data_IF_685306786625
#
_entry.id   IF_685306786625
#
_cell.length_a   1.000
_cell.length_b   1.000
_cell.length_c   1.000
_cell.angle_alpha   90.00
_cell.angle_beta   90.00
_cell.angle_gamma   90.00
#
_symmetry.space_group_name_H-M   'P 1'
#
loop_
_entity.id
_entity.type
_entity.pdbx_description
1 polymer ?
#
# COMPACT_ATOMS: atom_id res chain seq x y z
N UNK A 1 -13.98 16.40 9.71
CA UNK A 1 -14.93 15.38 9.15
C UNK A 1 -14.32 15.85 7.79
N UNK A 2 -13.44 14.28 7.35
CA UNK A 2 -13.54 14.03 5.95
C UNK A 2 -14.80 13.02 5.72
N UNK A 3 -15.46 13.16 5.31
CA UNK A 3 -16.59 12.34 4.30
C UNK A 3 -15.53 11.23 3.56
N UNK A 4 -15.85 10.03 4.18
CA UNK A 4 -15.12 8.58 3.87
C UNK A 4 -16.23 8.57 3.21
N UNK A 5 -15.74 8.61 1.63
CA UNK A 5 -16.44 7.82 0.83
C UNK A 5 -17.74 6.54 0.77
N UNK A 6 -18.56 6.55 1.24
CA UNK A 6 -19.33 5.84 1.92
C UNK A 6 -20.04 4.67 0.85
N UNK A 7 -19.15 3.56 1.30
CA UNK A 7 -19.17 2.06 0.28
C UNK A 7 -20.60 1.55 0.46
N UNK A 8 -21.49 1.70 0.78
CA UNK A 8 -22.45 1.66 0.14
C UNK A 8 -22.13 0.10 -0.90
N UNK A 9 -22.58 -1.04 -0.44
CA UNK A 9 -22.52 -1.74 -1.25
C UNK A 9 -23.67 -1.59 -2.25
N UNK A 10 -22.93 -1.42 -3.95
CA UNK A 10 -23.58 -0.85 -4.40
C UNK A 10 -24.88 -1.95 -4.46
N UNK A 11 -26.31 -1.57 -4.12
CA UNK A 11 -27.62 -1.87 -4.60
C UNK A 11 -27.50 -2.06 -6.31
N UNK A 12 -26.65 -2.59 -6.98
CA UNK A 12 -27.16 -3.43 -8.03
C UNK A 12 -27.25 -4.15 -7.85
N UNK A 13 -28.39 -5.06 -8.64
CA UNK A 13 -28.77 -6.01 -8.59
C UNK A 13 -27.57 -7.40 -9.11
N UNK A 14 -27.18 -8.32 -8.59
CA UNK A 14 -26.17 -9.38 -8.55
C UNK A 14 -26.49 -9.82 -10.02
N UNK A 15 -25.01 -9.58 -10.96
CA UNK A 15 -25.41 -9.60 -12.77
C UNK A 15 -26.27 -11.01 -12.28
N UNK A 16 -27.17 -11.76 -13.11
CA UNK A 16 -27.77 -12.48 -13.86
C UNK A 16 -26.64 -14.06 -13.75
N UNK A 17 -26.31 -14.75 -12.75
CA UNK A 17 -26.16 -16.44 -13.23
C UNK A 17 -24.35 -16.06 -13.52
N UNK A 18 -23.65 -16.26 -12.37
CA UNK A 18 -22.85 -16.52 -11.77
C UNK A 18 -22.19 -18.24 -12.27
N UNK A 19 -21.56 -18.41 -13.30
CA UNK A 19 -21.12 -19.76 -13.30
C UNK A 19 -19.51 -19.86 -13.31
N UNK A 20 -19.35 -19.39 -11.68
CA UNK A 20 -18.03 -19.51 -11.53
C UNK A 20 -17.82 -21.44 -11.80
N UNK A 21 -16.69 -21.16 -11.59
CA UNK A 21 -15.89 -23.22 -11.41
C UNK A 21 -15.74 -22.58 -9.79
N UNK A 22 -16.49 -22.94 -8.94
CA UNK A 22 -16.35 -22.63 -7.53
C UNK A 22 -16.30 -24.32 -7.24
N UNK A 23 -14.78 -24.36 -7.07
CA UNK A 23 -13.94 -25.92 -6.28
C UNK A 23 -14.14 -25.10 -4.88
N UNK A 24 -15.25 -25.62 -3.96
CA UNK A 24 -15.56 -25.56 -3.00
C UNK A 24 -14.60 -26.80 -2.12
N UNK A 25 -13.31 -26.33 -2.32
CA UNK A 25 -12.43 -27.36 -1.29
C UNK A 25 -11.02 -26.41 -1.05
N UNK A 26 -10.87 -26.02 0.07
CA UNK A 26 -10.25 -26.41 1.18
C UNK A 26 -10.93 -25.43 2.57
N UNK A 27 -11.91 -26.02 3.69
CA UNK A 27 -12.17 -25.90 4.19
C UNK A 27 -12.62 -23.86 4.60
N UNK A 28 -13.98 -23.57 3.77
CA UNK A 28 -14.49 -22.18 4.25
C UNK A 28 -14.21 -21.05 3.32
N UNK A 29 -12.74 -21.59 2.28
CA UNK A 29 -12.52 -20.37 1.38
C UNK A 29 -13.34 -20.81 -0.04
N UNK A 30 -13.74 -19.70 -0.35
CA UNK A 30 -14.46 -19.31 -1.87
C UNK A 30 -13.52 -19.63 -3.25
N UNK A 31 -13.27 -20.00 -4.34
CA UNK A 31 -12.13 -20.24 -5.23
C UNK A 31 -13.37 -19.90 -6.50
N UNK A 32 -12.58 -18.84 -7.13
CA UNK A 32 -12.84 -18.17 -8.44
C UNK A 32 -11.80 -18.03 -8.87
N UNK A 33 -11.43 -19.12 -10.06
CA UNK A 33 -10.90 -18.61 -11.16
C UNK A 33 -10.83 -18.12 -12.38
N UNK A 34 -10.36 -17.14 -12.98
CA UNK A 34 -10.79 -16.49 -14.51
C UNK A 34 -10.31 -17.34 -15.37
N UNK A 35 -10.79 -17.35 -16.62
CA UNK A 35 -10.20 -17.87 -17.68
C UNK A 35 -10.78 -17.41 -19.08
N UNK A 36 -9.96 -18.02 -20.01
CA UNK A 36 -10.49 -16.92 -21.28
C UNK A 36 -11.87 -17.82 -21.82
N UNK A 37 -12.54 -18.02 -21.05
CA UNK A 37 -14.41 -18.46 -21.23
C UNK A 37 -15.06 -17.38 -20.39
N UNK A 38 -13.99 -16.52 -19.47
CA UNK A 38 -15.19 -15.75 -18.64
C UNK A 38 -15.00 -14.78 -19.22
N UNK A 39 -13.69 -14.20 -19.95
CA UNK A 39 -13.52 -12.47 -20.32
C UNK A 39 -14.82 -11.81 -21.25
N UNK A 40 -16.12 -12.46 -21.61
CA UNK A 40 -17.20 -11.82 -22.33
C UNK A 40 -17.85 -11.20 -20.81
N UNK A 41 -17.41 -10.59 -19.78
CA UNK A 41 -18.17 -9.87 -18.38
C UNK A 41 -17.24 -8.53 -18.39
N UNK A 42 -17.92 -7.91 -18.33
CA UNK A 42 -17.28 -6.30 -17.69
C UNK A 42 -16.37 -6.23 -16.58
N UNK A 43 -15.04 -7.31 -16.81
CA UNK A 43 -13.83 -7.28 -15.92
C UNK A 43 -14.25 -7.37 -14.55
N UNK A 44 -15.21 -7.37 -14.19
CA UNK A 44 -16.23 -6.57 -12.69
C UNK A 44 -16.22 -8.66 -11.77
N UNK A 45 -15.19 -8.89 -10.79
CA UNK A 45 -15.36 -9.87 -9.93
C UNK A 45 -15.41 -9.07 -8.65
N UNK A 46 -16.44 -9.97 -7.96
CA UNK A 46 -17.09 -9.53 -6.33
C UNK A 46 -16.83 -11.15 -5.95
N UNK A 47 -16.12 -11.34 -4.87
CA UNK A 47 -15.77 -11.96 -3.74
C UNK A 47 -17.10 -12.08 -3.27
N UNK A 48 -17.40 -12.74 -1.71
CA UNK A 48 -18.35 -13.29 -0.67
C UNK A 48 -18.12 -12.13 0.64
N UNK A 49 -18.30 -12.51 1.18
CA UNK A 49 -18.25 -11.96 2.95
C UNK A 49 -17.78 -12.90 3.75
N UNK A 50 -16.62 -14.32 2.74
CA UNK A 50 -16.11 -14.82 3.53
C UNK A 50 -14.88 -15.01 2.50
N UNK A 51 -13.82 -15.57 3.60
CA UNK A 51 -12.46 -15.85 2.14
C UNK A 51 -12.51 -16.25 1.23
N UNK A 52 -11.98 -15.34 -0.06
CA UNK A 52 -11.76 -15.85 -1.15
C UNK A 52 -10.72 -15.89 -1.62
N UNK A 53 -10.62 -16.82 -2.56
CA UNK A 53 -9.38 -17.02 -3.14
C UNK A 53 -9.96 -16.64 -4.70
N UNK A 54 -9.57 -15.52 -5.41
CA UNK A 54 -9.69 -14.64 -6.83
C UNK A 54 -8.78 -14.93 -8.04
N UNK A 55 -8.46 -15.46 -8.79
CA UNK A 55 -6.79 -15.58 -9.78
C UNK A 55 -7.31 -15.66 -10.67
N UNK A 56 -7.05 -14.38 -11.67
CA UNK A 56 -6.57 -14.38 -12.84
C UNK A 56 -6.24 -15.17 -13.91
N UNK A 57 -6.05 -15.90 -14.73
CA UNK A 57 -5.31 -16.78 -16.12
C UNK A 57 -4.42 -15.55 -16.12
N UNK A 58 -3.22 -15.78 -15.83
CA UNK A 58 -1.92 -14.87 -16.52
C UNK A 58 -1.99 -14.91 -18.06
N UNK A 59 -2.70 -15.56 -18.72
CA UNK A 59 -2.49 -15.10 -20.09
C UNK A 59 -3.34 -14.59 -20.76
N UNK A 60 -4.35 -14.01 -20.14
CA UNK A 60 -5.55 -13.08 -20.64
C UNK A 60 -5.39 -11.75 -20.82
N UNK A 61 -3.96 -11.06 -21.14
CA UNK A 61 -3.72 -10.11 -21.34
C UNK A 61 -4.55 -9.88 -23.02
N UNK A 62 -5.03 -7.90 -22.97
CA UNK A 62 -4.70 -7.30 -22.52
C UNK A 62 -5.99 -7.06 -21.58
N UNK A 63 -6.54 -8.27 -21.00
CA UNK A 63 -8.13 -8.05 -20.26
C UNK A 63 -7.98 -6.98 -19.07
N UNK A 64 -8.57 -6.13 -18.69
CA UNK A 64 -8.28 -5.39 -17.48
C UNK A 64 -9.78 -6.15 -16.50
N UNK A 65 -9.39 -6.18 -15.34
CA UNK A 65 -10.27 -6.41 -14.31
C UNK A 65 -10.67 -6.02 -13.16
N UNK A 66 -11.49 -5.74 -12.21
CA UNK A 66 -11.86 -4.94 -11.00
C UNK A 66 -12.07 -6.09 -10.56
N UNK A 67 -11.36 -6.19 -9.24
CA UNK A 67 -11.87 -7.69 -7.95
C UNK A 67 -11.77 -7.02 -6.77
N UNK A 68 -13.12 -7.26 -6.23
CA UNK A 68 -13.35 -6.71 -4.86
C UNK A 68 -13.42 -8.30 -4.10
N UNK A 69 -12.83 -8.43 -2.98
CA UNK A 69 -12.64 -8.95 -1.78
C UNK A 69 -13.51 -9.20 -0.78
N UNK A 70 -13.79 -8.46 -0.62
CA UNK A 70 -15.13 -7.64 0.34
C UNK A 70 -14.61 -7.69 1.66
N UNK A 71 -15.02 -9.11 2.59
CA UNK A 71 -14.63 -8.84 4.30
C UNK A 71 -14.25 -10.40 4.15
N UNK A 72 -13.10 -10.27 5.76
CA UNK A 72 -12.52 -11.36 6.24
C UNK A 72 -10.86 -11.29 4.96
N UNK A 73 -10.27 -12.81 5.33
CA UNK A 73 -8.76 -12.57 5.08
C UNK A 73 -9.06 -12.87 3.14
N UNK A 74 -8.47 -12.05 2.02
CA UNK A 74 -8.87 -12.34 0.99
C UNK A 74 -7.46 -12.90 -0.04
N UNK A 75 -7.39 -13.69 -0.91
CA UNK A 75 -5.92 -13.64 -1.63
C UNK A 75 -6.30 -13.68 -3.51
N UNK A 76 -6.18 -12.19 -3.62
CA UNK A 76 -6.71 -11.83 -5.30
C UNK A 76 -5.43 -11.63 -5.99
N UNK A 77 -5.28 -12.34 -7.31
CA UNK A 77 -4.43 -12.07 -8.53
C UNK A 77 -4.87 -11.71 -9.46
N UNK A 78 -4.68 -10.20 -9.87
CA UNK A 78 -5.35 -9.87 -11.46
C UNK A 78 -4.67 -10.12 -13.04
N UNK A 79 -3.51 -10.85 -13.07
CA UNK A 79 -3.44 -11.31 -13.92
C UNK A 79 -2.23 -10.72 -14.74
N UNK A 80 -2.74 -10.34 -15.65
CA UNK A 80 -2.11 -9.12 -16.84
C UNK A 80 -2.99 -8.54 -17.62
N UNK A 81 -2.69 -6.96 -17.85
CA UNK A 81 -3.57 -6.67 -18.21
C UNK A 81 -3.83 -4.94 -16.91
N UNK A 82 -4.29 -3.07 -16.90
CA UNK A 82 -4.20 -2.51 -16.26
C UNK A 82 -4.98 -2.88 -15.87
N UNK A 83 -4.98 -3.87 -14.28
CA UNK A 83 -6.73 -4.13 -13.62
C UNK A 83 -6.52 -3.34 -12.29
N UNK A 84 -7.92 -3.64 -11.58
CA UNK A 84 -7.56 -2.72 -10.05
C UNK A 84 -8.34 -3.91 -9.06
N UNK A 85 -7.41 -3.94 -8.08
CA UNK A 85 -8.01 -4.96 -7.05
C UNK A 85 -7.96 -4.15 -5.81
N UNK A 86 -9.46 -4.82 -5.27
CA UNK A 86 -9.53 -4.03 -3.87
C UNK A 86 -9.77 -4.87 -2.79
N UNK A 87 -8.70 -5.22 -1.59
CA UNK A 87 -9.05 -5.98 -0.97
C UNK A 87 -10.23 -6.16 0.21
N UNK A 88 -10.36 -5.24 0.71
CA UNK A 88 -11.97 -4.96 1.70
C UNK A 88 -12.00 -4.55 3.17
N UNK A 89 -12.10 -5.78 3.65
CA UNK A 89 -11.58 -5.67 5.20
C UNK A 89 -10.99 -6.88 5.59
N UNK A 90 -9.76 -7.18 5.92
CA UNK A 90 -9.13 -8.19 6.52
C UNK A 90 -7.54 -8.02 6.17
N UNK A 91 -7.04 -9.29 6.44
CA UNK A 91 -5.42 -8.90 6.29
C UNK A 91 -5.80 -10.16 4.73
N UNK A 92 -5.15 -9.25 3.73
CA UNK A 92 -5.48 -9.43 2.36
C UNK A 92 -4.29 -9.51 1.76
N UNK A 93 -4.09 -10.35 0.76
CA UNK A 93 -2.84 -10.63 -0.28
C UNK A 93 -3.20 -10.58 -1.47
N UNK A 94 -2.45 -9.09 -1.98
CA UNK A 94 -2.95 -8.74 -3.37
C UNK A 94 -2.17 -9.01 -4.38
N UNK A 95 -1.80 -9.51 -5.30
CA UNK A 95 -0.80 -9.70 -6.07
C UNK A 95 -1.35 -9.68 -7.83
N UNK A 96 -1.04 -8.05 -8.53
CA UNK A 96 -1.76 -7.79 -9.79
C UNK A 96 -0.89 -7.97 -11.14
N UNK A 97 0.54 -8.48 -11.15
CA UNK A 97 1.32 -9.01 -11.80
C UNK A 97 1.78 -8.32 -12.87
N UNK A 98 1.14 -8.36 -14.45
CA UNK A 98 2.03 -7.68 -15.37
C UNK A 98 0.66 -6.01 -15.54
N UNK A 99 0.93 -4.90 -16.01
CA UNK A 99 -0.02 -3.97 -16.55
C UNK A 99 0.05 -2.76 -15.29
N UNK A 100 -0.40 -1.40 -16.10
CA UNK A 100 -0.41 -0.38 -15.30
C UNK A 100 -1.53 -0.31 -13.78
N UNK A 101 -1.10 -1.46 -12.86
CA UNK A 101 -2.30 -1.75 -11.96
C UNK A 101 -2.79 -0.32 -10.58
N UNK A 102 -4.20 -0.78 -10.37
CA UNK A 102 -4.15 0.11 -9.25
C UNK A 102 -4.64 -1.06 -7.98
N UNK A 103 -4.01 -1.07 -6.73
CA UNK A 103 -4.11 -1.86 -6.02
C UNK A 103 -4.09 -1.07 -4.40
N UNK A 104 -5.60 -1.24 -3.83
CA UNK A 104 -5.88 -1.15 -2.45
C UNK A 104 -6.28 -2.04 -1.52
N UNK A 105 -5.29 -2.32 -0.27
CA UNK A 105 -5.77 -2.92 0.38
C UNK A 105 -7.40 -2.61 1.06
N UNK A 106 -7.07 -1.21 1.55
CA UNK A 106 -8.39 -0.94 3.06
C UNK A 106 -8.47 -0.66 4.16
N UNK A 107 -9.06 -2.07 4.87
CA UNK A 107 -8.81 -2.35 6.15
C UNK A 107 -7.95 -3.37 6.57
N UNK A 108 -7.11 -3.27 7.32
CA UNK A 108 -6.34 -4.67 7.87
C UNK A 108 -4.64 -5.01 7.70
N UNK A 109 -4.42 -5.79 8.09
CA UNK A 109 -2.66 -5.69 7.52
C UNK A 109 -2.33 -6.53 6.37
N UNK A 110 -2.14 -5.64 5.45
CA UNK A 110 -2.12 -5.93 4.25
C UNK A 110 -0.87 -6.53 3.38
N UNK A 111 -1.09 -7.72 2.69
CA UNK A 111 0.50 -7.62 1.64
C UNK A 111 -0.22 -7.30 0.19
N UNK A 112 0.91 -6.31 -0.51
CA UNK A 112 0.37 -6.10 -1.95
C UNK A 112 1.37 -5.86 -2.45
N UNK A 113 1.68 -6.89 -4.00
CA UNK A 113 2.45 -6.34 -4.58
C UNK A 113 1.83 -6.23 -5.85
N UNK A 114 2.48 -4.86 -6.47
CA UNK A 114 2.33 -4.64 -7.84
C UNK A 114 2.64 -5.51 -9.49
N UNK A 115 3.96 -5.67 -9.17
CA UNK A 115 4.46 -6.21 -10.48
C UNK A 115 5.36 -5.92 -11.23
N UNK A 116 5.00 -5.61 -12.13
CA UNK A 116 5.51 -5.19 -13.46
C UNK A 116 4.77 -3.79 -14.06
N UNK A 117 5.18 -3.12 -14.31
CA UNK A 117 4.99 -2.07 -15.01
C UNK A 117 4.96 -0.86 -13.83
N UNK A 118 3.82 0.08 -14.47
CA UNK A 118 3.90 1.67 -13.51
C UNK A 118 2.56 1.45 -12.76
N UNK A 119 3.03 1.18 -11.51
CA UNK A 119 1.87 0.61 -10.13
C UNK A 119 0.96 1.65 -9.11
N UNK A 120 0.19 1.84 -9.11
CA UNK A 120 -0.31 3.02 -7.88
C UNK A 120 -1.16 1.57 -6.85
N UNK A 121 -0.39 1.67 -5.65
CA UNK A 121 -0.53 0.50 -4.50
C UNK A 121 -0.67 1.73 -3.40
N UNK A 122 -2.33 1.12 -2.82
CA UNK A 122 -2.50 1.97 -1.56
C UNK A 122 -2.39 0.56 -0.53
N UNK A 123 -1.86 1.02 0.93
CA UNK A 123 -2.26 -0.35 1.79
C UNK A 123 -3.46 0.24 2.85
N UNK A 124 -3.83 1.32 2.89
CA UNK A 124 -5.09 1.76 3.73
C UNK A 124 -4.76 2.11 5.11
N UNK A 125 -5.45 1.35 6.21
CA UNK A 125 -5.79 1.40 7.58
C UNK A 125 -4.47 -0.10 8.05
N UNK A 126 -3.88 0.52 9.21
CA UNK A 126 -3.28 -0.92 10.04
C UNK A 126 -2.15 -0.79 9.37
N UNK A 127 -1.04 -1.70 9.26
CA UNK A 127 0.62 -2.07 9.37
C UNK A 127 0.41 -2.63 8.29
N UNK A 128 0.74 -2.34 7.00
CA UNK A 128 0.60 -3.24 5.18
C UNK A 128 2.36 -3.12 4.98
N UNK A 129 2.87 -4.06 4.45
CA UNK A 129 3.34 -3.94 3.43
C UNK A 129 3.51 -4.51 2.00
N UNK A 130 3.64 -3.43 1.49
CA UNK A 130 3.74 -2.95 0.20
C UNK A 130 5.38 -2.75 -0.73
N UNK A 131 4.72 -3.49 -2.07
CA UNK A 131 5.99 -3.71 -2.97
C UNK A 131 5.79 -3.43 -4.58
N UNK A 132 6.18 -2.33 -4.69
CA UNK A 132 5.87 -2.15 -6.25
C UNK A 132 6.47 -3.39 -7.65
N UNK A 133 7.67 -3.66 -7.01
CA UNK A 133 8.48 -4.71 -7.80
C UNK A 133 9.16 -4.06 -8.93
N UNK A 134 8.43 -3.49 -9.93
CA UNK A 134 9.37 -3.09 -11.46
C UNK A 134 8.49 -2.34 -11.80
N UNK A 135 8.84 -0.65 -12.31
CA UNK A 135 7.73 0.13 -12.74
C UNK A 135 8.40 1.23 -12.37
N UNK A 136 8.16 2.45 -12.66
CA UNK A 136 7.92 3.93 -11.98
C UNK A 136 6.90 3.79 -10.68
N UNK A 137 6.78 3.45 -9.58
CA UNK A 137 5.60 2.71 -8.88
C UNK A 137 4.88 3.61 -8.03
N UNK A 138 4.22 4.16 -7.91
CA UNK A 138 3.30 5.02 -6.50
C UNK A 138 2.97 4.40 -4.89
N UNK A 139 3.68 4.22 -4.66
CA UNK A 139 3.55 3.41 -2.83
C UNK A 139 2.74 4.65 -2.18
N UNK A 140 1.58 4.44 -1.22
CA UNK A 140 1.18 4.87 -0.14
C UNK A 140 0.80 4.18 1.14
N UNK A 141 1.19 4.05 1.77
CA UNK A 141 0.69 3.51 2.97
C UNK A 141 0.03 3.86 4.10
N UNK A 142 -0.70 5.41 4.06
CA UNK A 142 -1.59 5.65 4.69
C UNK A 142 -1.93 6.09 5.95
N UNK A 143 -2.50 5.13 6.64
CA UNK A 143 -2.07 4.94 8.09
C UNK A 143 -1.36 3.80 8.82
N UNK A 144 -0.98 3.89 9.80
CA UNK A 144 -0.28 2.85 10.03
C UNK A 144 1.23 2.91 10.39
N UNK A 145 1.96 1.66 10.21
CA UNK A 145 3.25 1.51 9.85
C UNK A 145 3.81 0.65 9.02
N UNK A 146 3.83 1.54 7.72
CA UNK A 146 3.79 0.30 6.51
C UNK A 146 5.39 0.19 6.30
N UNK A 147 5.71 -0.72 5.77
CA UNK A 147 7.08 -1.47 4.93
C UNK A 147 6.80 -1.22 3.01
N UNK A 148 7.41 -0.06 2.77
CA UNK A 148 7.42 0.41 1.26
C UNK A 148 8.68 -0.30 0.60
N UNK A 149 8.69 -1.36 -0.25
CA UNK A 149 9.54 -1.22 -1.35
C UNK A 149 9.10 -0.79 -2.65
N UNK A 150 10.16 0.06 -3.28
CA UNK A 150 9.87 -0.17 -5.02
C UNK A 150 10.01 -0.70 -5.51
N UNK A 151 11.51 -1.13 -5.51
CA UNK A 151 11.81 -2.01 -6.62
C UNK A 151 12.49 -1.46 -7.29
N UNK A 152 12.41 -2.38 -8.75
CA UNK A 152 13.35 -0.93 -9.71
C UNK A 152 12.64 -0.23 -10.24
N UNK A 153 13.12 1.08 -10.78
CA UNK A 153 12.43 2.17 -11.91
C UNK A 153 12.03 3.60 -10.73
N UNK A 154 11.80 4.17 -11.41
CA UNK A 154 11.63 6.01 -10.66
C UNK A 154 10.55 6.16 -9.59
N UNK A 155 10.61 5.36 -8.42
CA UNK A 155 9.67 5.37 -7.16
C UNK A 155 9.33 6.19 -6.34
N UNK A 156 7.84 6.12 -6.26
CA UNK A 156 6.82 7.62 -5.60
C UNK A 156 6.75 7.16 -3.93
N UNK A 157 7.58 7.01 -3.00
CA UNK A 157 6.82 6.94 -1.84
C UNK A 157 6.23 8.31 -1.34
N UNK A 158 4.54 7.82 -1.12
CA UNK A 158 3.74 8.73 -0.11
C UNK A 158 4.00 8.54 1.53
N UNK A 159 4.68 9.43 2.13
CA UNK A 159 4.60 9.62 3.68
C UNK A 159 3.70 10.69 4.01
N UNK A 160 3.13 10.17 5.16
CA UNK A 160 1.88 11.50 5.34
C UNK A 160 2.25 11.91 6.89
N UNK A 161 2.16 13.50 7.32
CA UNK A 161 2.09 13.54 8.55
C UNK A 161 0.75 13.50 9.05
N UNK A 162 0.44 13.31 10.64
CA UNK A 162 -1.40 13.00 10.82
C UNK A 162 -1.21 14.32 12.17
N UNK A 163 -0.97 15.37 11.95
CA UNK A 163 -1.41 16.21 13.27
C UNK A 163 -2.33 16.51 14.05
N UNK A 164 -3.03 15.87 13.89
CA UNK A 164 -4.25 15.20 14.92
C UNK A 164 -4.20 13.90 16.01
N UNK A 165 -2.94 12.62 15.18
CA UNK A 165 -2.25 12.07 16.19
C UNK A 165 -1.30 11.35 16.68
N UNK A 166 -0.72 13.26 16.78
CA UNK A 166 0.47 13.99 17.59
C UNK A 166 0.23 13.37 18.82
N UNK A 167 -0.35 12.28 19.69
CA UNK A 167 -0.71 12.18 20.98
C UNK A 167 0.48 11.47 21.61
N UNK A 168 1.41 11.15 21.28
CA UNK A 168 2.96 10.78 21.82
C UNK A 168 3.57 12.18 22.87
N UNK A 169 3.31 11.99 24.22
CA UNK A 169 4.57 13.25 24.59
C UNK A 169 6.17 13.08 23.94
N UNK A 170 6.93 14.12 23.46
CA UNK A 170 8.24 14.05 23.13
C UNK A 170 9.14 12.61 24.16
N UNK A 171 8.85 12.14 25.03
CA UNK A 171 8.98 11.25 25.84
C UNK A 171 9.15 9.40 25.35
N UNK A 172 8.57 9.68 24.41
CA UNK A 172 8.06 8.23 24.53
C UNK A 172 8.52 7.47 23.13
N UNK A 173 8.57 8.86 21.85
CA UNK A 173 9.77 8.25 20.72
C UNK A 173 9.15 6.90 19.77
N UNK A 174 8.44 6.50 20.10
CA UNK A 174 7.67 4.99 19.20
C UNK A 174 6.27 6.17 18.19
N UNK A 175 7.11 5.96 17.14
CA UNK A 175 5.98 6.94 15.86
C UNK A 175 4.86 5.19 15.55
N UNK A 176 3.79 6.22 15.91
CA UNK A 176 2.60 5.70 15.48
C UNK A 176 2.19 5.33 14.04
N UNK A 177 2.68 6.09 13.24
CA UNK A 177 2.32 6.38 11.68
C UNK A 177 3.84 6.95 11.11
N UNK A 178 4.75 6.26 10.95
CA UNK A 178 5.99 6.55 10.25
C UNK A 178 6.50 5.29 9.56
N UNK A 179 6.05 4.97 8.17
CA UNK A 179 6.45 4.47 7.61
C UNK A 179 7.94 4.50 7.15
N UNK A 180 7.82 2.88 6.83
CA UNK A 180 9.41 2.30 6.43
C UNK A 180 9.76 2.05 4.68
N UNK A 181 10.88 2.99 4.56
CA UNK A 181 10.96 2.85 3.25
C UNK A 181 12.44 2.00 2.99
N UNK A 182 12.43 0.33 2.31
CA UNK A 182 13.45 -0.44 2.66
C UNK A 182 14.64 0.19 1.30
N UNK A 183 14.36 0.53 0.45
CA UNK A 183 15.12 0.16 -0.91
C UNK A 183 15.16 1.51 -1.40
N UNK A 184 14.90 3.14 -0.83
CA UNK A 184 15.45 4.02 -1.53
C UNK A 184 16.48 4.09 -2.15
N UNK A 185 16.49 4.68 -3.19
CA UNK A 185 17.82 5.16 -4.51
C UNK A 185 17.72 6.48 -4.49
N UNK A 186 18.59 7.30 -3.54
CA UNK A 186 18.81 8.96 -3.69
C UNK A 186 19.22 8.94 -5.42
N UNK A 187 18.40 9.79 -5.34
CA UNK A 187 18.41 10.52 -7.50
C UNK A 187 17.86 9.54 -8.48
N UNK A 188 17.11 9.07 -8.33
CA UNK A 188 16.20 7.88 -8.74
C UNK A 188 14.76 8.59 -7.83
N UNK A 189 15.16 7.29 -6.94
CA UNK A 189 13.28 8.16 -6.32
C UNK A 189 12.68 9.07 -5.93
N UNK A 190 11.60 9.70 -5.04
CA UNK A 190 11.15 10.90 -4.92
C UNK A 190 10.53 10.53 -3.31
N UNK A 191 10.45 10.75 -2.12
CA UNK A 191 9.75 11.39 -1.24
C UNK A 191 8.84 12.30 -1.61
N UNK A 192 6.67 11.73 -1.47
CA UNK A 192 5.89 12.63 -1.44
C UNK A 192 6.05 12.50 0.06
N UNK A 193 6.21 14.15 0.18
CA UNK A 193 5.97 14.58 2.00
C UNK A 193 4.36 15.52 1.74
N UNK A 194 3.66 14.30 2.49
CA UNK A 194 2.15 14.97 2.08
C UNK A 194 1.49 15.43 3.81
N UNK A 195 0.22 16.02 4.38
CA UNK A 195 0.12 16.42 5.18
C UNK A 195 0.73 17.41 6.45
N UNK A 196 1.19 17.92 5.27
CA UNK A 196 2.29 19.27 6.40
C UNK A 196 1.94 20.91 5.24
N UNK A 197 2.06 22.29 5.86
CA UNK A 197 2.54 22.89 5.29
C UNK A 197 3.55 23.10 3.97
N UNK A 198 3.22 23.51 2.98
CA UNK A 198 4.05 23.88 1.91
C UNK A 198 5.47 24.62 2.09
N UNK A 199 6.13 25.14 3.17
CA UNK A 199 7.04 25.49 4.21
C UNK A 199 7.97 24.79 5.17
N UNK A 200 6.88 23.84 5.56
CA UNK A 200 7.48 22.57 6.78
C UNK A 200 8.79 22.57 6.27
N UNK A 201 9.73 22.10 7.22
CA UNK A 201 11.35 21.63 7.55
C UNK A 201 11.17 20.45 7.37
N UNK A 202 12.04 19.48 7.16
CA UNK A 202 12.03 18.41 7.79
C UNK A 202 13.37 18.18 8.46
N UNK A 203 13.59 17.48 9.77
CA UNK A 203 14.80 16.78 9.97
C UNK A 203 15.32 15.62 9.96
N UNK A 204 16.51 15.38 9.01
CA UNK A 204 17.20 13.89 9.01
C UNK A 204 17.99 13.69 10.02
N UNK A 205 17.71 12.84 11.05
CA UNK A 205 18.37 12.25 11.95
C UNK A 205 19.28 11.04 11.62
N UNK A 206 20.11 10.54 11.49
CA UNK A 206 21.02 9.38 11.42
C UNK A 206 20.84 8.28 12.86
N UNK A 207 20.01 7.38 12.32
CA UNK A 207 19.56 6.18 13.82
C UNK A 207 20.71 5.07 13.37
N UNK A 208 21.51 4.30 14.17
CA UNK A 208 22.40 3.19 14.02
C UNK A 208 21.09 1.97 14.28
N UNK A 209 21.57 0.73 13.76
CA UNK A 209 21.02 -0.19 13.69
C UNK A 209 20.02 -0.60 15.10
N UNK A 210 20.95 -0.83 15.92
CA UNK A 210 20.87 -0.94 17.67
C UNK A 210 19.98 0.04 18.50
N UNK A 211 18.98 1.05 17.52
CA UNK A 211 18.64 1.93 18.14
C UNK A 211 17.42 1.72 17.28
N UNK A 212 17.37 1.64 16.32
CA UNK A 212 16.41 1.50 15.26
C UNK A 212 14.96 0.24 16.00
N UNK A 213 15.41 -0.73 16.64
CA UNK A 213 14.50 -1.83 17.21
C UNK A 213 13.77 -1.07 18.44
N UNK A 214 14.21 -0.08 18.89
CA UNK A 214 13.28 0.35 19.57
C UNK A 214 12.27 1.56 19.46
N UNK A 215 12.31 1.90 17.90
CA UNK A 215 11.60 2.88 17.57
C UNK A 215 10.45 2.14 16.72
N UNK A 216 10.63 0.97 16.06
CA UNK A 216 9.56 0.15 15.61
C UNK A 216 9.82 -1.43 15.85
N UNK A 217 8.57 -1.54 16.96
CA UNK A 217 8.81 -2.84 17.85
C UNK A 217 7.86 -3.56 17.10
N UNK A 218 6.92 -3.40 16.61
CA UNK A 218 5.92 -3.98 15.50
C UNK A 218 7.01 -4.63 14.46
N UNK A 219 7.87 -4.04 13.98
CA UNK A 219 8.68 -4.82 12.91
C UNK A 219 9.32 -6.49 13.71
N UNK A 220 9.07 -7.35 13.09
CA UNK A 220 9.67 -8.67 13.68
C UNK A 220 11.02 -8.72 12.78
N UNK A 221 11.12 -8.31 12.21
CA UNK A 221 12.67 -8.28 11.45
C UNK A 221 13.78 -7.36 11.88
N UNK A 222 15.12 -7.79 12.01
CA UNK A 222 15.85 -6.82 12.12
C UNK A 222 16.19 -5.64 11.24
N UNK A 223 15.74 -3.86 11.28
CA UNK A 223 16.10 -3.21 10.43
C UNK A 223 17.70 -2.46 9.92
N UNK A 224 17.96 -2.39 9.48
CA UNK A 224 19.41 -1.75 9.50
C UNK A 224 19.11 -0.53 10.09
N UNK A 225 20.11 0.09 10.38
CA UNK A 225 20.49 1.48 10.46
C UNK A 225 19.81 2.50 9.29
N UNK A 226 19.95 3.88 9.80
CA UNK A 226 19.18 4.10 8.68
C UNK A 226 18.89 6.21 8.85
N UNK A 227 17.89 6.80 7.95
CA UNK A 227 17.56 8.04 8.57
C UNK A 227 16.02 8.29 8.46
N UNK A 228 16.05 8.65 9.78
CA UNK A 228 14.40 9.21 10.34
C UNK A 228 13.91 10.25 10.14
N UNK A 229 12.94 10.67 9.77
CA UNK A 229 12.49 12.18 9.19
C UNK A 229 11.48 12.59 9.92
N UNK A 230 11.68 13.89 10.36
CA UNK A 230 10.84 14.12 11.34
C UNK A 230 10.43 15.33 10.87
N UNK A 231 9.11 16.26 10.91
CA UNK A 231 8.84 17.03 10.66
C UNK A 231 9.50 18.41 12.13
N UNK A 232 9.94 19.10 11.76
CA UNK A 232 10.69 20.44 12.68
C UNK A 232 9.28 20.81 13.52
N UNK A 233 8.59 21.54 12.81
CA UNK A 233 7.73 22.35 13.49
C UNK A 233 6.69 21.62 14.21
N UNK A 234 6.42 20.34 14.46
CA UNK A 234 5.42 19.55 15.00
C UNK A 234 6.27 18.31 15.94
N UNK A 235 7.28 17.76 15.66
CA UNK A 235 8.31 16.77 16.12
C UNK A 235 7.77 15.38 15.96
N UNK A 236 6.76 15.56 14.80
CA UNK A 236 6.22 14.42 14.23
C UNK A 236 7.31 13.32 13.42
N UNK A 237 7.49 12.59 13.66
CA UNK A 237 8.53 11.18 12.91
C UNK A 237 7.41 10.58 11.63
N UNK A 238 7.74 10.75 10.42
CA UNK A 238 6.69 10.61 9.71
C UNK A 238 7.50 9.52 8.51
N UNK A 239 8.32 8.94 8.77
CA UNK A 239 9.11 7.65 7.74
C UNK A 239 10.26 7.53 8.21
N UNK A 240 10.85 6.64 8.34
CA UNK A 240 12.20 6.28 8.36
C UNK A 240 12.69 5.39 6.74
N UNK A 241 14.39 5.66 6.61
CA UNK A 241 14.98 5.52 5.06
C UNK A 241 15.75 4.32 5.78
N UNK A 242 15.36 2.71 5.61
CA UNK A 242 16.19 2.24 5.94
C UNK A 242 17.74 1.97 4.67
N UNK A 243 18.85 1.38 5.47
CA UNK A 243 20.01 1.72 5.28
C UNK A 243 20.64 3.12 4.45
N UNK A 244 20.13 3.97 4.42
CA UNK A 244 20.19 5.51 3.76
C UNK A 244 20.50 6.35 5.06
N UNK A 245 21.81 6.95 4.81
CA UNK A 245 22.10 8.00 5.63
C UNK A 245 21.66 9.63 5.13
N UNK A 246 21.46 10.35 6.10
CA UNK A 246 21.29 12.17 5.79
C UNK A 246 21.81 12.55 4.75
N UNK A 247 23.29 12.55 4.76
CA UNK A 247 24.00 13.10 3.71
C UNK A 247 24.03 12.17 2.34
N UNK A 248 23.60 11.16 1.92
CA UNK A 248 23.24 10.84 0.59
C UNK A 248 22.03 11.13 0.11
N UNK A 249 20.93 11.94 0.59
CA UNK A 249 19.94 12.67 0.11
C UNK A 249 19.83 13.44 -0.45
N UNK A 250 19.38 13.67 -1.79
CA UNK A 250 19.45 14.77 -2.25
C UNK A 250 18.61 16.33 -1.99
N UNK A 251 18.47 17.64 -2.36
CA UNK A 251 17.24 18.25 -1.99
C UNK A 251 15.58 17.82 -3.39
N UNK A 252 16.08 17.14 -4.24
CA UNK A 252 15.16 16.35 -5.22
C UNK A 252 14.32 15.15 -4.07
N UNK A 253 15.17 14.38 -3.22
CA UNK A 253 14.50 13.39 -2.55
C UNK A 253 13.02 13.44 -2.12
N UNK A 254 12.55 14.95 -1.99
CA UNK A 254 11.94 15.39 -1.40
C UNK A 254 10.36 16.29 -2.00
N UNK A 255 9.60 15.89 -2.46
CA UNK A 255 8.81 16.98 -3.21
C UNK A 255 7.14 16.73 -1.63
N UNK A 256 7.09 18.27 -1.58
CA UNK A 256 6.13 18.25 -0.91
C UNK A 256 4.71 19.15 -1.43
N UNK A 257 3.46 18.13 -0.88
CA UNK A 257 2.52 18.41 -1.40
C UNK A 257 1.63 18.91 -0.24
N UNK A 258 1.29 20.34 -0.17
CA UNK A 258 0.56 21.16 0.70
C UNK A 258 -0.80 20.63 0.68
N UNK A 259 -1.37 20.24 1.51
CA UNK A 259 -2.96 19.85 1.64
C UNK A 259 -3.08 21.40 2.20
N UNK A 260 -4.12 21.85 0.42
CA UNK A 260 -4.91 23.39 0.36
C UNK A 260 -5.56 23.31 1.79
N UNK A 261 -5.17 24.79 2.75
CA UNK A 261 -5.96 24.80 3.33
C UNK A 261 -7.30 24.78 3.00
N UNK A 262 -8.37 24.09 3.39
CA UNK A 262 -10.12 24.15 3.52
C UNK A 262 -10.47 24.94 4.34
#
# INVERSE_FOLDING_TARGET
MTMQPNFSSPSVPQPVGMSTVTTTSLVGVNIITITNKDVNRKGEYIGTTGPDYIEVSPFLAPFNFAIYGLEEQDTLSGGAGDDSLFGGKGNDSLISLNGNDIIQGNLGADYINGGNEDDSVYGGQENDTLLGSGGNDYLAGDKGINQLTGGFGFDHFSIRAFPSENTGALSDFIPTNADIITDFTPGEDVIIVSGVPAFAQLNLTSIPPEAVRGLFPSIERTLGGGTLIEVQATGQIIGFLENIQPQQLLTSSFLFFPTSLG
#
